data_IF_951389982010
#
_entry.id   IF_951389982010
#
_cell.length_a   1.000
_cell.length_b   1.000
_cell.length_c   1.000
_cell.angle_alpha   90.00
_cell.angle_beta   90.00
_cell.angle_gamma   90.00
#
_symmetry.space_group_name_H-M   'P 1'
#
loop_
_entity.id
_entity.type
_entity.pdbx_description
1 polymer ?
#
# COMPACT_ATOMS: atom_id res chain seq x y z
N UNK A 1 -11.65 -5.07 9.83
CA UNK A 1 -11.03 -4.15 9.70
C UNK A 1 -9.82 -3.66 8.85
N UNK A 2 -9.12 -4.08 8.96
CA UNK A 2 -7.34 -4.86 8.02
C UNK A 2 -8.04 -4.41 6.64
N UNK A 3 -8.45 -5.17 6.31
CA UNK A 3 -9.10 -5.41 4.81
C UNK A 3 -9.80 -4.13 4.72
N UNK A 4 -10.35 -3.00 5.00
CA UNK A 4 -10.88 -1.55 4.79
C UNK A 4 -9.49 -1.04 4.73
N UNK A 5 -8.64 -1.09 5.43
CA UNK A 5 -7.30 -0.07 5.27
C UNK A 5 -6.22 -0.57 4.13
N UNK A 6 -6.26 -1.87 4.05
CA UNK A 6 -5.39 -1.94 2.88
C UNK A 6 -6.53 -1.48 1.59
N UNK A 7 -8.10 -1.56 1.68
CA UNK A 7 -8.45 -0.98 0.46
C UNK A 7 -8.20 0.32 0.37
N UNK A 8 -8.75 0.96 1.31
CA UNK A 8 -8.17 2.61 1.19
C UNK A 8 -6.57 2.78 0.91
N UNK A 9 -5.75 2.34 1.41
CA UNK A 9 -4.34 2.52 0.99
C UNK A 9 -4.08 2.11 -0.46
N UNK A 10 -5.00 0.76 -0.89
CA UNK A 10 -4.57 0.71 -2.35
C UNK A 10 -5.60 1.60 -3.37
N UNK A 11 -6.60 2.36 -2.89
CA UNK A 11 -7.34 3.25 -3.79
C UNK A 11 -6.69 4.63 -3.38
N UNK A 12 -6.29 5.32 -2.44
CA UNK A 12 -6.41 6.29 -2.26
C UNK A 12 -4.89 6.78 -2.05
N UNK A 13 -4.23 6.24 -0.61
CA UNK A 13 -3.09 6.32 0.01
C UNK A 13 -2.97 6.21 1.36
N UNK A 14 -1.46 5.56 1.77
CA UNK A 14 -1.03 4.67 2.80
C UNK A 14 -0.90 6.11 4.13
N UNK A 15 -1.44 7.11 3.70
CA UNK A 15 -1.73 8.01 5.00
C UNK A 15 -3.13 8.19 5.50
N UNK A 16 -3.88 8.11 4.52
CA UNK A 16 -5.66 7.97 4.70
C UNK A 16 -5.81 6.68 5.59
N UNK A 17 -4.97 5.49 4.76
CA UNK A 17 -5.08 4.58 5.57
C UNK A 17 -5.02 4.75 6.91
N UNK A 18 -3.34 4.76 7.74
CA UNK A 18 -2.80 5.43 8.61
C UNK A 18 -3.72 6.13 9.57
N UNK A 19 -4.56 7.08 8.94
CA UNK A 19 -5.14 7.81 9.68
C UNK A 19 -6.83 7.31 10.60
N UNK A 20 -7.02 6.13 9.23
CA UNK A 20 -7.91 5.38 9.73
C UNK A 20 -7.63 4.37 10.81
N UNK A 21 -6.27 3.80 10.51
CA UNK A 21 -6.04 2.74 11.47
C UNK A 21 -5.75 3.53 12.88
N UNK A 22 -5.47 4.36 13.09
CA UNK A 22 -5.27 5.37 14.14
C UNK A 22 -6.37 5.67 15.23
N UNK A 23 -7.42 5.76 14.41
CA UNK A 23 -9.21 6.38 14.67
C UNK A 23 -9.88 5.10 14.97
N UNK A 24 -9.05 3.56 14.78
CA UNK A 24 -10.04 2.63 15.09
C UNK A 24 -10.03 2.64 16.55
N UNK A 25 -11.61 2.09 17.27
CA UNK A 25 -11.69 1.71 18.44
C UNK A 25 -11.13 0.53 18.79
N UNK A 26 -10.40 1.05 20.14
CA UNK A 26 -9.75 -0.05 21.34
C UNK A 26 -10.43 -1.15 21.18
N UNK A 27 -9.47 -2.65 20.96
CA UNK A 27 -10.25 -3.78 20.66
C UNK A 27 -10.72 -4.26 19.66
N UNK A 28 -11.39 -3.12 18.62
CA UNK A 28 -11.20 -4.19 16.95
C UNK A 28 -10.05 -4.94 16.42
N UNK A 29 -8.87 -4.66 17.06
CA UNK A 29 -7.98 -5.45 16.54
C UNK A 29 -6.89 -5.80 17.58
N UNK A 30 -6.46 -7.31 17.90
CA UNK A 30 -5.00 -7.52 18.54
C UNK A 30 -4.17 -6.95 18.01
N UNK A 31 -3.49 -6.24 19.50
CA UNK A 31 -1.72 -5.58 19.25
C UNK A 31 -1.38 -6.74 18.05
N UNK A 32 -1.08 -7.39 17.51
CA UNK A 32 -0.05 -8.41 16.44
C UNK A 32 -0.52 -7.72 15.34
N UNK A 33 -2.16 -8.24 15.13
CA UNK A 33 -2.52 -7.46 13.97
C UNK A 33 -2.47 -5.92 13.74
N UNK A 34 -2.76 -5.00 14.78
CA UNK A 34 -2.10 -3.68 14.64
C UNK A 34 -0.83 -3.54 13.80
N UNK A 35 -0.05 -4.41 14.38
CA UNK A 35 1.51 -4.13 14.10
C UNK A 35 1.81 -5.20 12.70
N UNK A 36 0.99 -5.87 12.39
CA UNK A 36 1.14 -7.06 11.08
C UNK A 36 0.24 -5.59 9.96
N UNK A 37 -0.67 -5.24 10.89
CA UNK A 37 -1.77 -3.88 9.38
C UNK A 37 -1.03 -3.02 9.30
N UNK A 38 0.15 -1.85 10.20
CA UNK A 38 0.69 -0.98 9.81
C UNK A 38 1.81 -0.88 9.31
N UNK A 39 2.80 -2.44 8.97
CA UNK A 39 3.68 -2.69 8.12
C UNK A 39 3.58 -3.22 6.80
N UNK A 40 2.28 -3.61 6.88
CA UNK A 40 1.69 -3.78 5.27
C UNK A 40 0.95 -2.95 4.78
N UNK A 41 1.12 -1.77 5.46
CA UNK A 41 0.28 -0.42 4.95
C UNK A 41 1.40 0.17 4.82
N UNK A 42 2.91 -0.07 4.74
CA UNK A 42 4.01 1.50 4.65
C UNK A 42 4.96 1.00 3.49
N UNK A 43 3.76 0.81 2.13
CA UNK A 43 4.22 0.67 1.26
C UNK A 43 3.84 2.15 -0.12
N UNK A 44 4.31 2.85 -0.63
CA UNK A 44 3.40 3.53 -1.55
C UNK A 44 2.59 3.10 -2.97
N UNK A 45 2.21 1.42 -2.61
CA UNK A 45 1.67 1.42 -4.05
C UNK A 45 -0.04 1.31 -3.59
N UNK A 46 -0.53 2.17 -4.52
CA UNK A 46 -1.56 2.81 -4.26
C UNK A 46 -2.11 3.29 -5.85
N UNK A 47 -3.06 3.46 -5.92
CA UNK A 47 -3.41 3.73 -7.85
C UNK A 47 -3.22 5.67 -8.10
N UNK A 48 -3.05 6.28 -6.77
CA UNK A 48 -2.77 7.60 -6.44
C UNK A 48 -1.50 7.91 -7.15
N UNK A 49 -0.75 7.16 -6.52
CA UNK A 49 1.06 6.97 -6.65
C UNK A 49 0.92 6.61 -7.91
N UNK A 50 0.21 5.70 -8.40
CA UNK A 50 0.64 5.20 -10.03
C UNK A 50 0.10 6.45 -10.93
N UNK A 51 -0.97 7.15 -10.68
CA UNK A 51 -1.29 8.14 -11.42
C UNK A 51 -0.03 9.74 -11.55
N UNK A 52 0.54 9.90 -10.43
CA UNK A 52 1.62 10.71 -10.24
C UNK A 52 3.05 10.28 -11.14
N UNK A 53 3.05 8.64 -10.92
CA UNK A 53 4.03 8.03 -11.70
C UNK A 53 4.19 8.59 -13.23
N UNK A 54 3.22 7.69 -13.83
CA UNK A 54 2.72 8.06 -14.91
C UNK A 54 2.58 9.58 -15.51
N UNK A 55 2.01 10.30 -14.59
CA UNK A 55 2.53 12.02 -15.14
C UNK A 55 3.43 12.74 -14.99
N UNK A 56 4.03 12.31 -14.17
CA UNK A 56 5.58 12.60 -13.94
C UNK A 56 6.70 12.02 -15.22
N UNK A 57 6.52 10.78 -15.27
CA UNK A 57 7.78 10.08 -16.21
C UNK A 57 7.20 10.52 -17.66
N UNK A 58 5.75 10.22 -17.47
CA UNK A 58 5.01 10.37 -19.20
C UNK A 58 5.22 11.71 -19.58
N UNK A 59 5.31 12.60 -18.82
CA UNK A 59 6.12 14.31 -19.42
C UNK A 59 7.55 14.14 -20.03
N UNK A 60 8.40 13.35 -19.24
CA UNK A 60 9.46 13.05 -19.45
C UNK A 60 9.94 12.44 -21.21
N UNK A 61 8.99 11.65 -21.39
CA UNK A 61 9.21 10.63 -22.25
C UNK A 61 7.72 9.68 -22.77
N UNK A 62 7.03 11.20 -23.67
CA UNK A 62 5.51 10.94 -24.13
C UNK A 62 5.20 10.09 -25.06
N UNK A 63 6.78 9.49 -25.28
CA UNK A 63 6.16 8.22 -26.79
C UNK A 63 6.20 7.10 -25.73
N UNK A 64 6.86 7.04 -24.67
CA UNK A 64 6.53 5.65 -23.90
C UNK A 64 5.27 5.74 -22.85
N UNK A 65 4.66 6.63 -22.82
CA UNK A 65 3.55 6.57 -21.82
C UNK A 65 2.70 5.52 -21.82
N UNK A 66 2.53 4.97 -22.92
CA UNK A 66 1.25 3.62 -22.86
C UNK A 66 1.83 2.68 -22.45
N UNK A 67 3.35 2.27 -22.96
CA UNK A 67 4.29 1.47 -21.96
C UNK A 67 4.26 1.76 -20.59
N UNK A 68 4.25 2.48 -19.97
CA UNK A 68 4.39 3.04 -18.29
C UNK A 68 3.20 2.80 -17.92
N UNK A 69 2.15 3.37 -18.81
CA UNK A 69 1.01 2.76 -18.16
C UNK A 69 0.59 1.74 -17.71
N UNK A 70 0.91 0.67 -18.71
CA UNK A 70 0.97 -0.72 -18.55
C UNK A 70 1.67 -1.82 -17.65
N UNK A 71 3.22 -1.18 -17.47
CA UNK A 71 3.92 -1.65 -16.74
C UNK A 71 3.77 -1.12 -15.09
N UNK A 72 3.32 -0.40 -14.77
CA UNK A 72 2.85 0.48 -13.57
C UNK A 72 1.94 0.01 -12.91
N UNK A 73 0.77 -0.91 -13.70
CA UNK A 73 -0.52 -1.20 -13.39
C UNK A 73 0.38 -2.45 -12.83
N UNK A 74 0.77 -3.54 -13.73
CA UNK A 74 1.33 -4.78 -12.77
C UNK A 74 2.48 -4.31 -11.87
N UNK A 75 3.32 -3.31 -11.92
CA UNK A 75 4.27 -2.88 -10.49
C UNK A 75 3.36 -3.09 -9.09
N UNK A 76 1.97 -2.06 -9.68
CA UNK A 76 1.09 -1.81 -8.53
C UNK A 76 0.94 -3.20 -7.59
N UNK A 77 0.60 -4.44 -8.60
CA UNK A 77 0.26 -5.87 -7.63
C UNK A 77 1.67 -6.17 -7.32
N UNK A 78 2.40 -6.10 -7.92
CA UNK A 78 3.82 -6.67 -7.32
C UNK A 78 4.33 -5.66 -5.86
N UNK A 79 4.04 -4.51 -6.12
CA UNK A 79 4.58 -3.91 -5.12
C UNK A 79 3.82 -4.13 -3.59
N UNK A 80 2.29 -3.97 -3.98
CA UNK A 80 1.12 -4.54 -2.64
C UNK A 80 1.89 -6.13 -2.36
N UNK A 81 2.11 -6.76 -3.03
CA UNK A 81 2.36 -7.79 -2.43
C UNK A 81 3.69 -8.14 -1.62
N UNK A 82 4.57 -7.11 -1.83
CA UNK A 82 5.86 -6.85 -0.88
C UNK A 82 5.60 -6.44 0.08
N UNK A 83 4.45 -5.31 0.24
CA UNK A 83 3.65 -4.39 1.28
C UNK A 83 3.20 -5.57 2.27
N UNK A 84 2.72 -6.18 1.91
CA UNK A 84 2.03 -7.62 2.35
C UNK A 84 2.96 -8.28 3.29
N UNK A 85 4.49 -8.27 2.28
CA UNK A 85 5.17 -9.67 2.67
C UNK A 85 6.07 -8.95 4.26
N UNK A 86 5.95 -7.53 3.64
CA UNK A 86 7.05 -6.83 4.93
C UNK A 86 5.96 -7.63 6.12
N UNK A 87 4.45 -6.83 6.55
CA UNK A 87 3.67 -6.91 7.07
C UNK A 87 3.99 -8.28 7.97
N UNK A 88 4.09 -9.53 6.83
CA UNK A 88 4.03 -11.01 7.56
C UNK A 88 5.19 -10.95 8.08
N UNK A 89 6.51 -11.09 7.48
CA UNK A 89 8.00 -10.58 8.37
C UNK A 89 7.78 -10.59 9.79
N UNK A 90 7.47 -8.97 9.84
CA UNK A 90 7.23 -8.33 11.58
C UNK A 90 5.90 -8.75 12.15
N UNK A 91 5.33 -9.63 11.47
CA UNK A 91 4.35 -10.78 12.15
C UNK A 91 4.62 -12.04 12.77
N UNK A 92 5.55 -12.76 12.01
CA UNK A 92 6.82 -13.43 12.50
C UNK A 92 7.65 -13.23 13.53
N UNK A 93 8.45 -12.33 13.26
CA UNK A 93 9.53 -11.73 14.30
C UNK A 93 8.97 -11.30 15.53
N UNK A 94 7.47 -10.59 15.44
CA UNK A 94 6.65 -10.69 16.79
C UNK A 94 6.51 -11.84 17.53
N UNK A 95 6.13 -12.78 16.97
CA UNK A 95 5.52 -13.71 17.58
C UNK A 95 6.74 -14.39 18.33
N UNK A 96 8.34 -14.62 17.21
CA UNK A 96 9.14 -15.28 18.13
C UNK A 96 9.86 -14.52 19.18
#
# INVERSE_FOLDING_TARGET
MYKRQLGIKTALNEFVAYAGLANLEPGLLSEQSKLITLYALCGFANFSSVGILVAGVGAMAPERKNDLVSVSLKALIGATLASCMTGLVIGLVNYL
#
